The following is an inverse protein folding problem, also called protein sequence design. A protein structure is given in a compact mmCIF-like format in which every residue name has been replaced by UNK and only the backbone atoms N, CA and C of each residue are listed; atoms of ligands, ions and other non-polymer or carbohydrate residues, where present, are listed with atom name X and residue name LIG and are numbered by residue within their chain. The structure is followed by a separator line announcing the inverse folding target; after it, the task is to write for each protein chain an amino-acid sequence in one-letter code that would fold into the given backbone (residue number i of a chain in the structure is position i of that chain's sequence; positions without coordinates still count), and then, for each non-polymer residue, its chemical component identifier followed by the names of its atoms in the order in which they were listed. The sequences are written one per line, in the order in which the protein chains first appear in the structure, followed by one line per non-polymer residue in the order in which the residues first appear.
data_IF_352779838510
#
_entry.id   IF_352779838510
#
_cell.length_a   1.000
_cell.length_b   1.000
_cell.length_c   1.000
_cell.angle_alpha   90.00
_cell.angle_beta   90.00
_cell.angle_gamma   90.00
#
_symmetry.space_group_name_H-M   'P 1'
#
loop_
_entity.id
_entity.type
_entity.pdbx_description
1 polymer ?
#
# COMPACT_ATOMS: atom_id res chain seq x y z
N UNK A 1 13.96 10.87 -7.91
CA UNK A 1 12.46 10.96 -6.58
C UNK A 1 12.35 10.24 -5.82
N UNK A 2 12.40 10.62 -4.63
CA UNK A 2 12.58 9.83 -3.46
C UNK A 2 11.34 9.07 -2.82
N UNK A 3 11.13 7.82 -2.90
CA UNK A 3 9.82 7.45 -2.57
C UNK A 3 10.66 6.33 -1.40
N UNK A 4 9.29 7.54 -0.29
CA UNK A 4 9.99 6.96 1.83
C UNK A 4 8.47 5.94 1.77
N UNK A 5 8.94 4.77 2.18
CA UNK A 5 7.57 3.74 2.61
C UNK A 5 6.75 4.21 3.49
N UNK A 6 7.85 5.21 4.28
CA UNK A 6 7.40 5.44 6.03
C UNK A 6 5.86 6.53 5.27
N UNK A 7 6.15 7.43 4.64
CA UNK A 7 4.99 8.87 3.79
C UNK A 7 3.81 7.76 3.56
N UNK A 8 3.92 6.52 2.27
CA UNK A 8 3.02 5.97 1.80
C UNK A 8 2.46 4.80 3.02
N UNK A 9 2.88 4.55 4.02
CA UNK A 9 2.62 3.67 5.20
C UNK A 9 1.49 4.39 6.07
N UNK A 10 2.01 5.81 6.34
CA UNK A 10 1.07 6.83 7.20
C UNK A 10 -0.13 7.22 6.45
N UNK A 11 0.27 7.18 5.08
CA UNK A 11 -1.48 7.37 4.42
C UNK A 11 -2.12 6.66 4.09
N UNK A 12 -1.61 5.39 4.22
CA UNK A 12 -2.48 3.73 4.04
C UNK A 12 -3.04 3.93 5.22
N UNK A 13 -2.64 4.49 6.54
CA UNK A 13 -3.13 4.48 7.96
C UNK A 13 -4.61 5.31 8.28
N UNK A 14 -4.13 5.96 7.27
CA UNK A 14 -5.45 7.18 7.04
C UNK A 14 -6.98 6.43 6.34
N UNK A 15 -6.51 5.11 5.40
CA UNK A 15 -8.32 4.50 5.52
C UNK A 15 -8.71 3.67 6.64
N UNK A 16 -9.79 3.97 6.56
CA UNK A 16 -10.85 3.57 7.58
C UNK A 16 -11.27 1.79 7.64
N UNK A 17 -10.64 1.31 6.50
CA UNK A 17 -10.36 -0.46 6.73
C UNK A 17 -9.38 -0.49 7.53
N UNK A 18 -8.09 0.18 7.01
CA UNK A 18 -6.65 -0.20 7.38
C UNK A 18 -6.75 -0.01 8.51
N UNK A 19 -6.19 -1.32 9.16
CA UNK A 19 -5.51 -1.44 10.70
C UNK A 19 -4.35 -1.17 11.18
N UNK A 20 -3.39 -1.36 9.69
CA UNK A 20 -2.16 -1.74 9.65
C UNK A 20 -1.24 -1.84 8.39
N UNK A 21 -0.66 -0.81 7.97
CA UNK A 21 -0.04 -0.93 6.09
C UNK A 21 1.06 -1.25 6.49
N UNK A 22 2.47 -1.42 6.03
CA UNK A 22 3.56 -2.06 5.85
C UNK A 22 4.30 -1.65 4.42
N UNK A 23 4.88 -1.24 3.86
CA UNK A 23 5.67 -0.43 2.68
C UNK A 23 6.73 -1.33 2.85
N UNK A 24 7.20 -1.64 1.10
CA UNK A 24 8.59 -2.19 1.17
C UNK A 24 8.71 -2.36 -0.26
N UNK A 25 10.13 -2.11 -0.59
CA UNK A 25 10.59 -2.49 -2.06
C UNK A 25 10.69 -3.46 -2.40
N UNK A 26 9.90 -4.19 -3.60
CA UNK A 26 10.14 -5.43 -4.20
C UNK A 26 10.67 -5.50 -5.56
N UNK A 27 11.40 -6.42 -6.14
CA UNK A 27 12.34 -5.95 -7.42
C UNK A 27 10.95 -7.06 -7.88
N UNK A 28 11.07 -5.86 -9.75
CA UNK A 28 9.82 -6.14 -10.35
C UNK A 28 10.94 -6.13 -11.61
N UNK A 29 10.52 -7.26 -12.29
CA UNK A 29 11.14 -7.91 -13.78
C UNK A 29 10.89 -7.07 -14.95
N UNK A 30 9.73 -5.92 -14.70
CA UNK A 30 9.83 -4.80 -15.78
C UNK A 30 10.48 -3.85 -15.90
N UNK A 31 10.32 -3.15 -14.27
CA UNK A 31 10.46 -1.32 -14.05
C UNK A 31 11.74 -1.25 -12.70
N UNK A 32 12.40 -2.92 -12.76
CA UNK A 32 13.01 -3.18 -11.37
C UNK A 32 13.14 -3.15 -10.32
N UNK A 33 12.56 -2.11 -9.76
CA UNK A 33 11.86 -1.66 -8.42
C UNK A 33 10.50 -1.09 -8.20
N UNK A 34 9.72 -1.69 -7.97
CA UNK A 34 8.05 -1.57 -7.17
C UNK A 34 7.85 -1.45 -5.76
N UNK A 35 7.04 -0.65 -5.37
CA UNK A 35 6.61 -0.64 -3.97
C UNK A 35 5.02 -1.77 -4.43
N UNK A 36 5.40 -2.35 -2.71
CA UNK A 36 4.55 -3.20 -2.64
C UNK A 36 3.81 -2.79 -1.13
N UNK A 37 2.74 -2.58 -0.97
CA UNK A 37 2.14 -2.58 0.37
C UNK A 37 1.07 -3.61 0.33
N UNK A 38 1.61 -3.94 2.10
CA UNK A 38 1.13 -5.32 2.69
C UNK A 38 -0.06 -4.41 3.60
N UNK A 39 -1.06 -5.17 3.52
CA UNK A 39 -1.93 -4.03 4.08
C UNK A 39 -3.22 -5.69 5.08
N UNK A 40 -2.73 -5.30 6.96
CA UNK A 40 -4.16 -5.54 7.52
C UNK A 40 -4.89 -4.83 7.51
N UNK A 41 -6.29 -5.68 6.99
CA UNK A 41 -7.59 -4.54 7.95
C UNK A 41 -8.04 -5.12 8.77
N UNK A 42 -9.33 -4.37 8.95
CA UNK A 42 -9.78 -4.13 10.28
C UNK A 42 -10.95 -5.59 10.31
N UNK A 43 -10.58 -5.65 11.35
CA UNK A 43 -11.40 -7.35 11.72
C UNK A 43 -13.08 -6.65 11.25
N UNK A 44 -13.22 -7.73 9.94
CA UNK A 44 -14.63 -8.17 9.21
C UNK A 44 -14.65 -6.63 8.27
N UNK A 45 -14.06 -6.10 8.20
CA UNK A 45 -14.03 -5.21 6.76
C UNK A 45 -13.19 -6.20 5.92
N UNK A 46 -13.63 -5.91 4.89
CA UNK A 46 -13.06 -6.29 3.25
C UNK A 46 -12.85 -4.80 2.16
N UNK A 47 -11.78 -4.97 1.71
CA UNK A 47 -11.58 -4.11 0.65
C UNK A 47 -10.60 -4.96 -0.48
N UNK A 48 -10.38 -4.15 -1.93
CA UNK A 48 -9.98 -4.63 -2.95
C UNK A 48 -8.44 -3.76 -2.84
N UNK A 49 -7.56 -4.57 -4.00
CA UNK A 49 -6.49 -3.72 -4.37
C UNK A 49 -6.58 -2.29 -4.86
N UNK A 50 -7.72 -2.43 -5.50
CA UNK A 50 -8.47 -1.64 -6.56
C UNK A 50 -8.93 0.22 -5.75
N UNK A 51 -9.56 -0.61 -4.34
CA UNK A 51 -9.88 0.89 -3.77
C UNK A 51 -8.90 0.94 -2.80
N UNK A 52 -7.90 0.52 -2.62
CA UNK A 52 -7.13 0.85 -2.34
C UNK A 52 -6.28 2.10 -3.08
N UNK A 53 -5.70 1.46 -4.43
CA UNK A 53 -5.37 2.21 -5.51
C UNK A 53 -5.90 3.18 -5.86
N UNK A 54 -7.48 3.41 -5.74
CA UNK A 54 -8.01 4.65 -5.78
C UNK A 54 -8.20 5.59 -4.87
N UNK A 55 -7.95 5.30 -3.56
CA UNK A 55 -7.64 5.53 -2.23
C UNK A 55 -6.12 6.75 -2.09
N UNK A 56 -5.64 5.92 -2.88
CA UNK A 56 -4.23 6.80 -2.99
C UNK A 56 -4.22 7.72 -4.42
N UNK A 57 -5.27 7.33 -5.46
CA UNK A 57 -5.25 7.94 -6.62
C UNK A 57 -5.76 9.82 -6.29
N UNK A 58 -4.93 10.38 -6.76
CA UNK A 58 -5.22 11.97 -6.50
C UNK A 58 -4.70 12.36 -5.61
N UNK A 59 -3.88 11.44 -4.65
CA UNK A 59 -3.60 12.47 -3.01
C UNK A 59 -2.17 12.15 -3.00
N UNK A 60 -1.72 11.28 -3.31
CA UNK A 60 -0.28 11.11 -3.90
C UNK A 60 0.41 10.96 -5.46
N UNK A 61 1.39 11.17 -5.46
CA UNK A 61 2.03 10.71 -7.05
C UNK A 61 1.57 10.00 -7.35
N UNK A 62 1.72 9.42 -8.86
CA UNK A 62 1.80 7.93 -9.55
C UNK A 62 2.52 7.25 -8.90
N UNK A 63 3.57 7.22 -8.86
CA UNK A 63 4.95 7.13 -8.37
C UNK A 63 5.75 6.15 -6.76
N UNK A 64 4.48 6.71 -6.16
CA UNK A 64 4.25 6.12 -4.87
C UNK A 64 3.17 5.57 -4.88
N UNK A 65 2.34 5.41 -5.54
CA UNK A 65 1.05 4.51 -5.44
C UNK A 65 1.38 2.74 -5.51
N UNK A 66 1.20 2.00 -4.45
CA UNK A 66 1.69 0.59 -4.55
C UNK A 66 1.13 0.08 -5.84
N UNK A 67 2.26 -0.79 -6.32
CA UNK A 67 1.69 -1.79 -7.66
C UNK A 67 1.26 -2.60 -6.79
N UNK A 68 1.92 -3.03 -6.16
CA UNK A 68 1.52 -4.71 -5.44
C UNK A 68 0.53 -4.26 -4.04
N UNK A 69 -0.48 -4.90 -3.81
CA UNK A 69 -0.89 -4.77 -2.97
C UNK A 69 -1.61 -6.44 -2.24
N UNK A 70 -0.79 -6.27 -1.34
CA UNK A 70 -1.41 -7.58 -0.71
C UNK A 70 -2.01 -7.38 1.04
N UNK A 71 -3.04 -8.27 0.69
CA UNK A 71 -3.87 -8.67 2.46
C UNK A 71 -3.35 -9.53 3.29
N UNK A 72 -2.71 -9.10 4.22
CA UNK A 72 -2.33 -9.88 4.93
C UNK A 72 -3.12 -9.99 6.46
N UNK A 73 -3.46 -11.06 7.58
CA UNK A 73 -3.81 -11.35 8.42
C UNK A 73 -2.56 -10.94 9.26
N UNK A 74 -1.66 -11.07 8.96
CA UNK A 74 -0.73 -11.15 10.68
C UNK A 74 0.83 -10.75 9.73
N UNK A 75 1.56 -10.02 10.59
CA UNK A 75 2.92 -9.75 10.45
C UNK A 75 4.03 -10.37 10.94
N UNK A 76 5.17 -11.02 10.44
CA UNK A 76 5.85 -11.33 11.41
C UNK A 76 6.85 -11.10 12.02
#
# INVERSE_FOLDING_TARGET
ENVYPAEIEQFLHTHPKVKEAQVVGVEDVRMGEEVCACIKLVDGQESSPEEIKAFCKGQISHFKIPRYILFVTDYP
#
